data_IF_996736082707
#
_entry.id   IF_996736082707
#
_cell.length_a   1.000
_cell.length_b   1.000
_cell.length_c   1.000
_cell.angle_alpha   90.00
_cell.angle_beta   90.00
_cell.angle_gamma   90.00
#
_symmetry.space_group_name_H-M   'P 1'
#
loop_
_entity.id
_entity.type
_entity.pdbx_description
1 polymer ?
#
# COMPACT_ATOMS: atom_id res chain seq x y z
N UNK A 1 0.58 9.54 -20.34
CA UNK A 1 1.76 8.88 -19.86
C UNK A 1 1.58 9.48 -18.36
N UNK A 2 2.06 7.99 -17.32
CA UNK A 2 1.62 8.28 -16.19
C UNK A 2 3.01 8.69 -15.57
N UNK A 3 3.29 9.64 -14.61
CA UNK A 3 4.54 9.63 -13.56
C UNK A 3 4.22 9.33 -12.34
N UNK A 4 4.55 8.39 -11.91
CA UNK A 4 4.88 7.72 -10.34
C UNK A 4 5.77 7.71 -9.40
N UNK A 5 5.34 8.19 -8.63
CA UNK A 5 6.40 8.51 -7.88
C UNK A 5 6.36 7.04 -6.31
N UNK A 6 7.63 7.19 -6.30
CA UNK A 6 7.49 5.90 -5.94
C UNK A 6 8.90 5.48 -4.59
N UNK A 7 8.15 5.01 -3.80
CA UNK A 7 9.29 4.59 -2.79
C UNK A 7 9.31 2.81 -2.16
N UNK A 8 9.86 1.87 -1.94
CA UNK A 8 9.62 0.76 -1.72
C UNK A 8 9.01 0.12 -0.40
N UNK A 9 7.63 0.35 -0.75
CA UNK A 9 6.74 0.69 1.03
C UNK A 9 5.45 -0.28 0.40
N UNK A 10 4.36 -1.03 1.21
CA UNK A 10 3.63 -1.50 0.77
C UNK A 10 2.25 -0.69 -0.33
N UNK A 11 2.17 0.42 0.63
CA UNK A 11 0.92 1.29 -0.67
C UNK A 11 1.68 1.51 -1.89
N UNK A 12 2.88 2.02 -2.43
CA UNK A 12 3.31 2.22 -3.83
C UNK A 12 3.43 0.79 -4.36
N UNK A 13 3.46 -0.40 -3.88
CA UNK A 13 3.63 -1.69 -4.02
C UNK A 13 2.15 -1.98 -4.88
N UNK A 14 1.32 -1.36 -4.15
CA UNK A 14 -0.11 -1.65 -5.03
C UNK A 14 -0.17 -0.94 -6.19
N UNK A 15 0.55 0.01 -6.40
CA UNK A 15 0.26 0.80 -7.85
C UNK A 15 0.91 0.23 -8.65
N UNK A 16 2.48 -0.06 -8.06
CA UNK A 16 3.44 -0.81 -9.32
C UNK A 16 2.43 -2.17 -9.75
N UNK A 17 1.76 -2.62 -8.80
CA UNK A 17 1.09 -4.55 -9.58
C UNK A 17 0.34 -4.15 -10.17
N UNK A 18 -0.25 -2.34 -10.21
CA UNK A 18 -1.82 -2.19 -11.00
C UNK A 18 -1.17 -1.62 -11.89
N UNK A 19 -0.08 -1.08 -12.27
CA UNK A 19 1.15 -0.25 -14.08
C UNK A 19 1.02 -1.67 -14.29
N UNK A 20 1.67 -2.82 -13.57
CA UNK A 20 2.21 -4.22 -14.43
C UNK A 20 0.89 -4.80 -14.60
N UNK A 21 -0.04 -4.80 -14.27
CA UNK A 21 -0.96 -6.00 -14.38
C UNK A 21 -2.10 -5.68 -15.91
N UNK A 22 -1.90 -3.71 -15.91
CA UNK A 22 -2.69 -3.38 -17.22
C UNK A 22 -1.77 -3.28 -18.05
N UNK A 23 -0.40 -3.27 -17.88
CA UNK A 23 0.59 -2.89 -18.81
C UNK A 23 0.68 -1.45 -19.55
N UNK A 24 0.55 -0.80 -18.70
CA UNK A 24 0.67 0.52 -18.69
C UNK A 24 2.24 1.08 -18.70
N UNK A 25 2.30 2.10 -19.45
CA UNK A 25 3.23 2.71 -19.68
C UNK A 25 3.68 3.95 -18.71
N UNK A 26 4.87 4.20 -17.86
CA UNK A 26 4.96 4.63 -16.72
C UNK A 26 6.34 4.92 -16.72
N UNK A 27 6.57 6.48 -16.15
CA UNK A 27 7.86 6.61 -15.95
C UNK A 27 8.20 6.89 -13.92
N UNK A 28 8.86 6.08 -13.22
CA UNK A 28 9.16 5.74 -12.26
C UNK A 28 10.07 7.32 -11.96
N UNK A 29 9.86 8.15 -10.23
CA UNK A 29 10.07 9.22 -9.90
C UNK A 29 10.82 8.65 -8.72
N UNK A 30 11.73 7.99 -8.30
CA UNK A 30 12.08 7.51 -6.90
C UNK A 30 11.92 8.41 -5.87
N UNK A 31 11.25 8.31 -4.74
CA UNK A 31 11.69 9.69 -3.53
C UNK A 31 11.79 8.48 -2.14
N UNK A 32 13.55 9.05 -1.85
CA UNK A 32 13.60 8.39 -0.60
C UNK A 32 13.06 8.56 0.36
N UNK A 33 12.28 8.24 1.32
CA UNK A 33 11.23 8.72 2.78
C UNK A 33 12.47 8.81 3.70
N UNK A 34 13.57 7.74 3.58
CA UNK A 34 14.66 8.14 4.73
C UNK A 34 15.37 9.14 4.73
N UNK A 35 15.61 9.57 3.81
CA UNK A 35 16.10 10.99 3.33
C UNK A 35 15.34 12.32 3.32
N UNK A 36 13.86 12.31 3.32
CA UNK A 36 12.91 13.34 3.82
C UNK A 36 12.59 13.98 2.66
N UNK A 37 12.83 13.24 1.47
CA UNK A 37 12.27 13.87 -0.23
C UNK A 37 11.45 14.24 0.10
N UNK A 38 9.77 13.10 0.71
CA UNK A 38 8.82 13.37 0.49
C UNK A 38 8.09 15.02 1.10
N UNK A 39 9.12 15.47 1.99
CA UNK A 39 8.87 17.05 2.56
C UNK A 39 9.51 17.88 1.62
N UNK A 40 10.14 17.57 0.35
CA UNK A 40 10.12 18.70 -0.67
C UNK A 40 9.29 19.19 -0.65
N UNK A 41 9.35 20.54 -1.01
CA UNK A 41 8.48 21.21 -1.71
C UNK A 41 7.80 21.15 -2.55
N UNK A 42 8.74 20.67 -3.99
CA UNK A 42 7.91 20.09 -5.23
C UNK A 42 7.33 18.62 -5.25
N UNK A 43 7.53 17.82 -4.46
CA UNK A 43 6.68 16.72 -3.79
C UNK A 43 5.53 17.28 -3.27
N UNK A 44 5.42 17.87 -2.50
CA UNK A 44 4.18 18.29 -1.37
C UNK A 44 3.47 19.37 -2.37
N UNK A 45 3.64 19.83 -3.41
CA UNK A 45 2.85 20.23 -4.41
C UNK A 45 2.33 19.46 -5.55
N UNK A 46 2.51 18.11 -5.36
CA UNK A 46 1.88 16.73 -5.98
C UNK A 46 0.85 16.18 -4.79
N UNK A 47 1.79 15.96 -3.83
CA UNK A 47 1.08 15.54 -2.83
C UNK A 47 1.12 16.17 -1.61
N UNK A 48 0.22 16.78 -1.15
CA UNK A 48 0.05 17.83 0.77
C UNK A 48 0.74 16.63 1.29
N UNK A 49 -0.08 16.19 1.04
CA UNK A 49 0.02 14.94 2.47
C UNK A 49 1.84 14.64 3.02
N UNK A 50 2.35 14.53 1.62
CA UNK A 50 4.44 14.43 2.04
C UNK A 50 4.09 12.31 1.77
N UNK A 51 3.45 11.75 1.34
CA UNK A 51 3.14 10.21 1.76
C UNK A 51 3.28 9.80 -0.15
N UNK A 52 4.02 8.65 0.18
CA UNK A 52 4.07 7.78 -1.14
C UNK A 52 2.78 6.75 -1.18
N UNK A 53 2.39 6.22 -2.17
CA UNK A 53 2.54 7.02 -3.79
C UNK A 53 1.38 7.64 -4.24
N UNK A 54 2.31 8.16 -4.82
CA UNK A 54 1.20 9.69 -5.54
C UNK A 54 1.47 9.38 -7.23
N UNK A 55 0.58 9.59 -8.33
CA UNK A 55 0.84 9.94 -9.47
C UNK A 55 0.66 11.15 -10.43
N UNK A 56 1.55 11.46 -11.85
CA UNK A 56 0.83 12.31 -12.58
C UNK A 56 0.49 11.96 -13.58
N UNK A 57 -0.72 11.87 -13.72
CA UNK A 57 -1.32 11.78 -15.16
C UNK A 57 -1.16 12.63 -16.57
N UNK A 58 -0.65 12.92 -17.45
CA UNK A 58 -0.54 14.16 -18.01
C UNK A 58 -1.57 14.13 -19.01
N UNK A 59 -2.63 12.90 -19.00
CA UNK A 59 -3.76 12.48 -19.85
C UNK A 59 -4.85 12.23 -19.01
N UNK A 60 -5.49 12.58 -18.04
CA UNK A 60 -6.87 12.85 -17.49
C UNK A 60 -7.61 13.01 -17.75
N UNK A 61 -9.01 13.28 -17.02
CA UNK A 61 -10.16 13.42 -17.99
C UNK A 61 -10.26 14.70 -18.62
N UNK A 62 -10.74 15.12 -19.70
CA UNK A 62 -10.96 16.00 -20.39
C UNK A 62 -9.50 16.26 -21.23
N UNK A 63 -8.63 15.43 -21.04
CA UNK A 63 -7.29 15.70 -21.54
C UNK A 63 -6.43 16.46 -20.30
N UNK A 64 -6.82 16.76 -19.63
CA UNK A 64 -5.93 17.79 -18.57
C UNK A 64 -5.38 16.74 -17.66
N UNK A 65 -3.87 17.58 -17.73
CA UNK A 65 -2.86 16.86 -16.64
C UNK A 65 -3.67 17.02 -15.18
N UNK A 66 -3.46 15.79 -14.42
CA UNK A 66 -4.16 15.22 -13.13
C UNK A 66 -2.97 14.65 -12.30
N UNK A 67 -3.18 15.00 -10.84
CA UNK A 67 -2.48 14.46 -9.59
C UNK A 67 -3.31 13.65 -9.00
N UNK A 68 -2.94 12.61 -8.78
CA UNK A 68 -3.68 11.96 -8.16
C UNK A 68 -3.04 11.16 -6.50
N UNK A 69 -2.95 10.90 -5.24
CA UNK A 69 -2.20 10.59 -4.04
C UNK A 69 -3.21 9.53 -3.06
N UNK A 70 -2.94 8.85 -2.43
CA UNK A 70 -3.46 8.12 -1.62
C UNK A 70 -3.30 6.45 -2.71
N UNK A 71 -3.33 5.21 -2.03
CA UNK A 71 -3.12 4.41 -2.99
C UNK A 71 -4.21 4.04 -3.74
N UNK A 72 -5.47 3.76 -3.10
CA UNK A 72 -6.86 3.19 -2.94
C UNK A 72 -7.22 4.05 -4.23
N UNK A 73 -7.18 5.81 -3.72
CA UNK A 73 -8.06 6.34 -4.64
C UNK A 73 -6.84 6.17 -6.27
N UNK A 74 -5.85 6.03 -5.99
CA UNK A 74 -4.75 5.97 -7.57
C UNK A 74 -5.31 4.84 -7.98
N UNK A 75 -5.72 3.37 -7.50
CA UNK A 75 -6.36 2.36 -7.72
C UNK A 75 -7.32 2.72 -8.68
N UNK A 76 -8.13 3.51 -7.51
CA UNK A 76 -9.59 3.53 -8.22
C UNK A 76 -9.70 4.25 -9.96
N UNK A 77 -9.17 5.20 -9.67
CA UNK A 77 -9.13 6.16 -10.49
C UNK A 77 -8.09 5.69 -11.93
N UNK A 78 -7.06 5.00 -11.91
CA UNK A 78 -6.72 3.94 -12.77
C UNK A 78 -7.72 3.05 -13.42
N UNK A 79 -8.31 2.04 -12.38
CA UNK A 79 -8.89 1.09 -12.89
C UNK A 79 -10.53 2.10 -14.01
N UNK A 80 -10.56 2.53 -13.06
CA UNK A 80 -12.00 3.78 -13.89
C UNK A 80 -11.22 4.56 -15.48
N UNK A 81 -10.38 4.56 -15.16
CA UNK A 81 -9.72 5.16 -16.61
C UNK A 81 -9.94 4.38 -17.59
N UNK A 82 -9.24 3.12 -17.39
CA UNK A 82 -9.15 1.94 -18.50
C UNK A 82 -10.64 1.30 -18.11
N UNK A 83 -11.51 1.20 -17.42
CA UNK A 83 -12.32 0.28 -17.42
C UNK A 83 -11.94 -1.15 -17.38
N UNK A 84 -10.72 -1.53 -16.44
CA UNK A 84 -9.85 -2.93 -15.84
C UNK A 84 -10.32 -2.87 -14.33
N UNK A 85 -10.49 -4.15 -14.10
CA UNK A 85 -9.91 -4.22 -12.66
C UNK A 85 -10.67 -3.93 -11.74
N UNK A 86 -12.19 -3.70 -11.91
CA UNK A 86 -13.19 -2.53 -10.93
C UNK A 86 -13.94 -2.83 -11.01
N UNK A 87 -14.22 -4.85 -11.26
CA UNK A 87 -15.55 -5.23 -11.64
C UNK A 87 -16.72 -4.97 -12.39
N UNK A 88 -17.91 -5.65 -12.61
CA UNK A 88 -19.53 -5.09 -13.05
C UNK A 88 -19.80 -3.68 -12.09
N UNK A 89 -20.85 -2.99 -13.06
CA UNK A 89 -21.59 -2.07 -11.83
C UNK A 89 -22.27 -2.72 -10.63
N UNK A 90 -22.87 -3.79 -10.95
CA UNK A 90 -23.32 -4.68 -9.50
C UNK A 90 -22.32 -4.77 -8.50
N UNK A 91 -20.98 -4.88 -8.65
CA UNK A 91 -20.38 -5.24 -8.21
C UNK A 91 -19.43 -3.93 -6.99
N UNK A 92 -19.95 -2.54 -7.98
CA UNK A 92 -19.24 -1.39 -7.61
C UNK A 92 -19.36 -1.45 -5.96
N UNK A 93 -20.78 -1.23 -5.55
CA UNK A 93 -20.78 -0.89 -3.97
C UNK A 93 -19.99 -1.89 -2.96
N UNK A 94 -20.08 -2.86 -3.22
CA UNK A 94 -18.74 -3.92 -2.13
C UNK A 94 -17.49 -3.80 -2.88
N UNK A 95 -17.09 -3.46 -3.94
CA UNK A 95 -15.95 -3.30 -4.45
C UNK A 95 -15.07 -1.56 -3.60
N UNK A 96 -16.09 -0.73 -3.17
CA UNK A 96 -15.73 0.47 -2.64
C UNK A 96 -15.47 -0.14 -1.05
N UNK A 97 -16.71 -0.63 -0.94
CA UNK A 97 -16.64 -0.97 0.88
C UNK A 97 -15.44 -2.06 1.27
N UNK A 98 -14.94 -3.44 0.38
CA UNK A 98 -13.60 -3.61 0.76
C UNK A 98 -12.49 -2.82 0.33
N UNK A 99 -12.80 -1.77 -0.48
CA UNK A 99 -11.29 -1.34 -1.23
C UNK A 99 -11.00 -0.26 0.02
N UNK A 100 -11.99 0.61 0.46
CA UNK A 100 -12.48 1.34 2.15
C UNK A 100 -11.89 0.70 3.60
N UNK A 101 -12.27 -0.68 3.48
CA UNK A 101 -12.12 -1.71 4.26
C UNK A 101 -10.27 -1.99 4.30
N UNK A 102 -10.05 -2.07 3.13
CA UNK A 102 -8.30 -1.77 3.20
C UNK A 102 -7.72 -0.53 3.65
N UNK A 103 -8.27 0.76 2.97
CA UNK A 103 -7.23 1.73 3.31
C UNK A 103 -7.81 2.45 4.80
N UNK A 104 -8.79 2.06 4.94
CA UNK A 104 -8.97 2.50 6.63
C UNK A 104 -8.72 1.67 7.70
N UNK A 105 -8.71 -0.06 7.20
CA UNK A 105 -8.57 -0.80 8.38
C UNK A 105 -7.07 -1.86 8.18
N UNK A 106 -7.28 -2.36 7.13
CA UNK A 106 -6.00 -3.38 7.12
C UNK A 106 -4.65 -2.46 6.92
N UNK A 107 -4.47 -1.56 6.12
CA UNK A 107 -3.07 -0.53 5.85
C UNK A 107 -2.92 0.44 7.50
N UNK A 108 -3.48 0.85 7.72
CA UNK A 108 -3.23 1.85 8.93
C UNK A 108 -3.06 0.56 10.34
N UNK A 109 -3.83 -0.28 10.74
CA UNK A 109 -3.94 -0.73 11.70
C UNK A 109 -2.64 -2.08 11.39
N UNK A 110 -2.30 -2.61 9.92
CA UNK A 110 -0.91 -3.28 10.32
C UNK A 110 -0.09 -2.16 10.35
N UNK A 111 0.18 -0.75 9.38
CA UNK A 111 1.28 -0.21 9.50
C UNK A 111 1.43 0.36 10.93
N UNK A 112 0.58 0.67 11.74
CA UNK A 112 0.81 1.13 13.46
C UNK A 112 1.64 -0.41 14.08
N UNK A 113 1.09 -1.89 14.00
CA UNK A 113 1.43 -2.92 14.55
C UNK A 113 2.77 -2.66 14.16
N UNK A 114 3.26 -2.60 12.58
CA UNK A 114 4.85 -2.57 12.48
C UNK A 114 5.41 -0.85 13.18
N UNK A 115 5.10 0.53 13.72
CA UNK A 115 5.51 1.31 13.87
C UNK A 115 5.98 1.16 15.25
N UNK A 116 5.27 0.76 16.23
CA UNK A 116 5.02 0.50 17.62
C UNK A 116 6.36 -0.85 17.62
N UNK A 117 6.22 -1.82 16.99
CA UNK A 117 7.48 -3.12 17.04
C UNK A 117 8.74 -2.64 16.81
N UNK A 118 8.71 -1.17 15.47
CA UNK A 118 9.93 -1.42 15.09
C UNK A 118 10.86 -0.30 15.16
N UNK A 119 9.83 1.37 15.45
CA UNK A 119 10.36 2.41 15.12
C UNK A 119 9.90 3.55 16.30
N UNK A 120 9.10 2.59 16.87
CA UNK A 120 8.83 3.72 18.76
C UNK A 120 9.74 3.72 19.36
N UNK A 121 10.09 4.98 20.17
CA UNK A 121 11.69 5.58 20.72
C UNK A 121 12.10 4.67 21.77
N UNK A 122 11.03 4.03 22.45
CA UNK A 122 10.72 3.24 23.72
C UNK A 122 9.70 1.68 23.29
N UNK A 123 10.03 0.68 24.23
CA UNK A 123 9.10 -0.25 24.00
C UNK A 123 7.75 -0.10 24.78
N UNK A 124 6.22 0.11 23.90
CA UNK A 124 5.12 0.35 24.61
C UNK A 124 4.58 -1.15 24.32
N UNK A 125 4.58 -1.99 25.31
CA UNK A 125 3.72 -3.07 25.26
C UNK A 125 2.45 -2.91 25.01
N UNK A 126 1.80 -2.19 25.68
CA UNK A 126 -0.27 -2.22 25.01
C UNK A 126 -0.53 -1.60 23.74
N UNK A 127 0.71 -0.93 23.41
CA UNK A 127 0.15 -0.33 21.82
C UNK A 127 0.84 -1.55 20.82
N UNK A 128 1.98 -2.10 21.29
CA UNK A 128 2.07 -3.58 20.40
C UNK A 128 0.83 -4.52 20.17
N UNK A 129 0.61 -4.51 21.07
CA UNK A 129 -0.43 -5.91 21.66
C UNK A 129 -1.84 -5.20 20.96
N UNK A 130 -1.76 -4.01 21.03
CA UNK A 130 -3.54 -3.26 20.70
C UNK A 130 -3.35 -3.24 19.07
N UNK A 131 -2.40 -2.48 18.30
CA UNK A 131 -2.37 -2.88 17.26
C UNK A 131 -1.81 -4.26 16.49
N UNK A 132 -1.24 -5.10 16.85
CA UNK A 132 -1.12 -6.11 16.03
C UNK A 132 -2.23 -7.32 16.82
N UNK A 133 -3.29 -7.36 17.55
CA UNK A 133 -4.94 -7.35 17.83
C UNK A 133 -5.45 -7.18 16.64
N UNK A 134 -5.28 -5.80 16.47
CA UNK A 134 -6.41 -5.14 15.21
C UNK A 134 -6.00 -5.59 14.05
N UNK A 135 -4.69 -5.72 13.98
CA UNK A 135 -4.08 -6.21 12.58
C UNK A 135 -4.82 -7.64 11.98
N UNK A 136 -4.30 -8.48 13.22
CA UNK A 136 -5.03 -9.79 13.02
C UNK A 136 -6.43 -9.95 13.22
N UNK A 137 -7.39 -8.74 13.36
CA UNK A 137 -8.93 -8.67 13.91
C UNK A 137 -8.91 -8.69 11.87
N UNK A 138 -8.81 -7.53 11.19
CA UNK A 138 -8.78 -7.38 10.12
C UNK A 138 -8.64 -8.55 9.09
N UNK A 139 -7.47 -9.31 9.53
CA UNK A 139 -7.11 -10.39 8.71
C UNK A 139 -8.26 -11.58 8.85
N UNK A 140 -8.75 -11.66 10.00
CA UNK A 140 -9.78 -12.70 9.94
C UNK A 140 -11.01 -12.02 9.60
N UNK A 141 -11.58 -10.88 9.28
CA UNK A 141 -12.64 -10.32 8.66
C UNK A 141 -12.36 -10.86 6.97
N UNK A 142 -10.92 -10.59 6.61
CA UNK A 142 -11.13 -11.07 5.44
C UNK A 142 -10.74 -12.84 5.13
N UNK A 143 -10.32 -13.39 6.25
CA UNK A 143 -10.10 -14.72 5.63
C UNK A 143 -11.67 -15.49 5.71
N UNK A 144 -12.39 -14.84 6.61
CA UNK A 144 -13.83 -15.66 6.39
C UNK A 144 -14.61 -14.96 5.41
N UNK A 145 -14.25 -13.69 4.76
CA UNK A 145 -14.68 -13.56 3.34
C UNK A 145 -14.39 -14.24 2.28
N UNK A 146 -13.07 -14.90 2.36
CA UNK A 146 -12.68 -15.38 1.24
C UNK A 146 -12.78 -17.09 1.51
N UNK A 147 -13.69 -17.48 2.50
CA UNK A 147 -14.35 -18.48 2.25
C UNK A 147 -14.66 -19.16 1.11
N UNK A 148 -14.38 -19.79 0.27
CA UNK A 148 -15.17 -20.17 -0.91
C UNK A 148 -14.62 -19.34 -2.08
N UNK A 149 -13.95 -18.74 -1.90
CA UNK A 149 -13.94 -17.43 -2.77
C UNK A 149 -12.32 -17.28 -3.33
N UNK A 150 -11.70 -16.99 -4.56
CA UNK A 150 -11.07 -16.78 -5.48
C UNK A 150 -10.13 -15.50 -5.43
N UNK A 151 -11.64 -14.90 -5.11
CA UNK A 151 -11.09 -13.36 -5.41
C UNK A 151 -11.80 -12.65 -4.29
N UNK A 152 -11.58 -11.04 -3.68
CA UNK A 152 -12.63 -10.44 -3.10
C UNK A 152 -13.68 -10.31 -3.10
N UNK A 153 -14.13 -9.43 -4.58
CA UNK A 153 -15.17 -8.75 -5.00
C UNK A 153 -15.52 -9.37 -5.96
N UNK A 154 -16.46 -9.90 -6.56
CA UNK A 154 -17.54 -10.42 -8.09
C UNK A 154 -16.73 -11.89 -8.40
N UNK A 155 -16.16 -12.31 -9.21
CA UNK A 155 -15.76 -13.34 -10.01
C UNK A 155 -14.75 -13.05 -10.49
N UNK A 156 -13.95 -11.71 -10.73
CA UNK A 156 -12.91 -11.30 -11.22
C UNK A 156 -11.52 -10.81 -10.43
N UNK A 157 -10.68 -10.58 -10.57
CA UNK A 157 -9.75 -10.33 -10.10
C UNK A 157 -8.96 -8.52 -10.24
N UNK A 158 -9.42 -7.57 -9.08
CA UNK A 158 -9.64 -6.43 -9.32
C UNK A 158 -8.83 -5.71 -7.93
N UNK A 159 -8.70 -4.27 -8.44
CA UNK A 159 -8.05 -3.43 -7.81
C UNK A 159 -8.29 -3.63 -5.98
N UNK A 160 -9.10 -4.48 -5.64
CA UNK A 160 -9.44 -4.68 -4.10
C UNK A 160 -8.09 -5.98 -3.74
N UNK A 161 -8.00 -6.58 -4.92
CA UNK A 161 -6.90 -7.76 -4.43
C UNK A 161 -5.97 -7.65 -4.18
N UNK A 162 -5.14 -5.99 -5.62
CA UNK A 162 -3.97 -5.43 -5.29
C UNK A 162 -3.79 -4.85 -4.54
N UNK A 163 -4.96 -4.12 -3.69
CA UNK A 163 -4.88 -3.30 -2.65
C UNK A 163 -4.57 -4.08 -1.25
N UNK A 164 -4.95 -4.96 -1.06
CA UNK A 164 -5.26 -6.01 0.01
C UNK A 164 -3.50 -6.84 -0.01
N UNK A 165 -3.50 -7.13 -1.20
CA UNK A 165 -2.33 -7.57 -0.99
C UNK A 165 -1.22 -7.03 -0.74
N UNK A 166 -0.82 -5.64 -1.13
CA UNK A 166 0.32 -5.08 -0.99
C UNK A 166 0.22 -5.02 0.91
N UNK A 167 0.24 -4.89 1.52
CA UNK A 167 -0.08 -5.32 3.15
C UNK A 167 -0.18 -6.82 3.23
N UNK A 168 -0.73 -7.63 2.93
CA UNK A 168 -0.76 -9.22 3.14
C UNK A 168 0.81 -9.40 3.19
N UNK A 169 1.34 -8.92 2.21
CA UNK A 169 2.49 -9.45 2.05
C UNK A 169 3.74 -8.86 2.71
N UNK A 170 3.18 -7.82 3.95
CA UNK A 170 3.94 -7.64 5.06
C UNK A 170 3.64 -8.43 6.40
N UNK A 171 3.00 -9.43 5.85
CA UNK A 171 2.42 -10.73 7.28
C UNK A 171 3.52 -10.52 8.20
N UNK A 172 4.61 -11.23 7.59
CA UNK A 172 6.00 -11.46 8.57
C UNK A 172 6.60 -10.33 9.30
N UNK A 173 6.15 -9.40 8.83
CA UNK A 173 6.69 -7.86 9.92
C UNK A 173 5.85 -7.33 10.76
N UNK A 174 4.21 -7.54 10.09
CA UNK A 174 3.03 -7.31 10.84
C UNK A 174 2.85 -8.03 12.03
N UNK A 175 3.07 -9.24 11.75
CA UNK A 175 3.33 -10.80 12.99
C UNK A 175 3.95 -11.50 13.19
N UNK A 176 4.89 -10.54 13.85
CA UNK A 176 7.09 -11.02 13.88
C UNK A 176 6.77 -12.53 14.50
N UNK A 177 7.37 -13.59 14.87
CA UNK A 177 7.64 -14.94 15.47
C UNK A 177 7.34 -16.20 14.47
N UNK A 178 6.17 -15.44 14.25
CA UNK A 178 5.35 -16.78 13.14
C UNK A 178 5.83 -17.07 12.42
N UNK A 179 6.53 -18.73 12.23
CA UNK A 179 7.17 -19.29 11.34
C UNK A 179 6.29 -19.55 9.72
N UNK A 180 4.54 -19.12 10.10
CA UNK A 180 4.00 -18.68 8.57
C UNK A 180 3.25 -17.71 9.26
N UNK A 181 2.77 -16.65 9.06
CA UNK A 181 2.44 -15.78 9.86
C UNK A 181 0.75 -15.67 9.25
N UNK A 182 0.60 -16.38 8.03
CA UNK A 182 -0.92 -16.21 7.42
C UNK A 182 -1.38 -17.74 8.19
N UNK A 183 -1.06 -18.60 8.75
CA UNK A 183 -1.35 -20.19 9.41
C UNK A 183 -2.42 -20.35 9.73
N UNK A 184 -3.18 -19.04 10.81
CA UNK A 184 -4.30 -19.19 11.57
C UNK A 184 -5.51 -18.58 10.35
N UNK A 185 -5.06 -18.20 9.16
CA UNK A 185 -5.71 -17.71 8.16
C UNK A 185 -6.11 -18.39 6.82
N UNK A 186 -6.46 -19.92 7.07
CA UNK A 186 -6.22 -20.55 5.55
C UNK A 186 -7.06 -19.86 4.45
N UNK A 187 -8.08 -19.32 4.40
CA UNK A 187 -9.04 -18.85 3.33
C UNK A 187 -7.88 -17.36 2.63
N UNK A 188 -7.81 -16.78 3.27
CA UNK A 188 -6.27 -15.68 3.05
C UNK A 188 -5.15 -15.46 2.54
N UNK A 189 -4.49 -16.59 2.97
CA UNK A 189 -3.50 -17.73 2.34
C UNK A 189 -3.76 -18.16 1.63
N UNK A 190 -4.58 -19.19 1.21
CA UNK A 190 -4.52 -19.48 -0.03
C UNK A 190 -4.49 -17.95 -1.06
N UNK A 191 -5.99 -17.52 -0.92
CA UNK A 191 -5.78 -15.90 -1.95
C UNK A 191 -4.84 -15.55 -2.18
N UNK A 192 -3.89 -15.13 -1.09
CA UNK A 192 -2.27 -14.61 -1.36
C UNK A 192 -1.43 -15.05 -1.81
N UNK A 193 -1.44 -16.58 -1.60
CA UNK A 193 -0.36 -17.74 -2.59
C UNK A 193 -0.63 -16.95 -4.15
N UNK A 194 -2.24 -17.28 -4.41
CA UNK A 194 -2.70 -17.27 -6.07
C UNK A 194 -2.47 -15.61 -6.49
N UNK A 195 -2.77 -14.75 -5.65
CA UNK A 195 -2.72 -13.49 -6.00
C UNK A 195 -0.65 -13.02 -6.43
N UNK A 196 0.03 -13.69 -5.63
CA UNK A 196 1.75 -13.71 -5.19
C UNK A 196 2.03 -14.42 -6.50
N UNK A 197 1.16 -15.30 -6.96
CA UNK A 197 2.36 -15.90 -8.20
C UNK A 197 2.19 -15.30 -9.89
N UNK A 198 1.30 -14.34 -9.24
CA UNK A 198 0.93 -13.75 -10.98
C UNK A 198 2.72 -13.09 -11.37
N UNK A 199 2.42 -13.12 -12.91
CA UNK A 199 3.94 -12.84 -12.78
C UNK A 199 4.10 -11.03 -12.83
N UNK A 200 2.73 -10.46 -12.72
CA UNK A 200 3.11 -8.74 -12.56
C UNK A 200 3.51 -9.03 -11.43
N UNK A 201 3.26 -9.22 -10.41
CA UNK A 201 4.05 -9.36 -9.05
C UNK A 201 5.67 -9.45 -8.94
N UNK A 202 6.03 -10.10 -9.70
CA UNK A 202 7.19 -10.58 -10.02
C UNK A 202 8.09 -9.30 -10.31
N UNK A 203 7.32 -8.39 -11.35
CA UNK A 203 7.38 -7.23 -12.41
C UNK A 203 7.46 -6.18 -11.12
N UNK A 204 5.90 -6.49 -10.47
CA UNK A 204 6.03 -4.88 -9.92
C UNK A 204 7.13 -4.70 -8.34
N UNK A 205 7.70 -5.90 -7.77
CA UNK A 205 8.93 -5.94 -6.81
C UNK A 205 10.52 -5.81 -7.87
N UNK A 206 10.11 -6.37 -8.68
CA UNK A 206 11.65 -5.40 -9.18
C UNK A 206 11.62 -4.45 -9.71
N UNK A 207 10.45 -3.34 -9.16
CA UNK A 207 10.55 -1.60 -9.81
C UNK A 207 11.59 -1.68 -9.03
N UNK A 208 11.92 -1.81 -7.68
CA UNK A 208 12.60 -0.90 -6.72
C UNK A 208 14.24 -1.07 -6.90
N UNK A 209 14.78 -2.77 -7.64
CA UNK A 209 15.86 -3.10 -7.37
C UNK A 209 16.35 -2.26 -8.41
N UNK A 210 15.69 -1.28 -9.35
CA UNK A 210 16.48 0.28 -10.46
C UNK A 210 16.74 1.10 -10.14
N UNK A 211 16.71 1.47 -8.78
CA UNK A 211 16.85 2.43 -7.72
C UNK A 211 17.59 2.10 -6.54
N UNK A 212 18.61 3.49 -5.80
CA UNK A 212 19.39 3.18 -4.83
C UNK A 212 18.46 3.94 -3.74
N UNK A 213 17.99 3.47 -2.56
CA UNK A 213 17.37 4.04 -1.13
C UNK A 213 18.09 3.89 -0.22
N UNK A 214 18.04 4.93 0.50
CA UNK A 214 19.02 4.80 1.86
C UNK A 214 18.24 3.67 2.61
N UNK A 215 19.47 2.33 2.72
CA UNK A 215 19.13 1.53 3.63
C UNK A 215 18.94 1.19 5.40
N UNK A 216 19.65 2.07 6.00
CA UNK A 216 19.51 2.59 7.28
C UNK A 216 18.63 3.49 7.90
N UNK A 217 17.87 2.94 8.70
CA UNK A 217 17.16 3.01 9.88
C UNK A 217 18.05 3.93 11.42
N UNK A 218 18.76 4.92 10.79
CA UNK A 218 19.44 5.92 11.80
C UNK A 218 18.59 7.07 12.45
N UNK A 219 18.86 7.79 12.95
CA UNK A 219 18.22 9.03 13.97
C UNK A 219 17.73 9.73 12.74
N UNK A 220 18.71 10.29 12.04
CA UNK A 220 18.01 10.77 10.61
C UNK A 220 16.67 10.88 9.31
N UNK A 221 17.18 8.66 9.31
CA UNK A 221 15.45 7.89 8.65
C UNK A 221 14.79 8.41 9.63
N UNK A 222 14.70 8.43 10.89
CA UNK A 222 13.49 8.13 11.79
C UNK A 222 13.04 9.52 11.90
N UNK A 223 14.00 10.53 12.09
CA UNK A 223 13.38 11.81 11.67
C UNK A 223 12.36 12.06 10.92
N UNK A 224 13.44 12.18 9.58
CA UNK A 224 12.56 11.81 8.47
C UNK A 224 11.28 11.22 7.98
N UNK A 225 11.34 10.14 8.63
CA UNK A 225 10.03 9.11 8.05
C UNK A 225 8.89 9.63 9.21
N UNK A 226 9.13 10.16 10.35
CA UNK A 226 8.04 11.03 11.23
C UNK A 226 8.28 11.82 12.35
N UNK A 227 8.22 12.84 11.62
CA UNK A 227 8.82 14.31 11.69
C UNK A 227 7.93 15.22 12.98
N UNK A 228 6.80 14.68 12.88
CA UNK A 228 5.80 14.85 13.89
C UNK A 228 6.33 13.91 15.32
N UNK A 229 6.55 13.38 15.45
CA UNK A 229 7.46 12.89 16.87
C UNK A 229 8.28 13.87 17.66
N UNK A 230 8.92 14.28 16.52
CA UNK A 230 10.45 15.45 16.69
C UNK A 230 9.55 17.28 17.19
N UNK A 231 9.76 17.38 18.43
CA UNK A 231 9.24 18.86 18.61
C UNK A 231 9.86 19.74 18.11
N UNK A 232 10.71 19.80 17.73
CA UNK A 232 11.61 20.51 17.26
C UNK A 232 11.47 20.59 15.94
N UNK A 233 10.74 19.51 14.98
CA UNK A 233 10.84 20.11 13.87
C UNK A 233 8.99 20.73 13.77
N UNK A 234 8.45 20.67 14.39
CA UNK A 234 6.94 20.66 14.21
C UNK A 234 6.76 22.36 13.93
N UNK A 235 8.09 23.05 14.21
CA UNK A 235 7.99 24.69 14.39
C UNK A 235 8.45 25.43 12.72
N UNK A 236 8.61 24.54 11.77
CA UNK A 236 8.94 24.84 10.67
C UNK A 236 7.99 24.50 9.20
#
# INVERSE_FOLDING_TARGET
>A
MITFYYHPAPNPLKVALFLEEAGLEYEVVPVDTRKGEQHAPSFRAINPNGKLPAIVDSEGPGGARVRVFDSSAILLYLGDKIGRFVGTPADRPELLSWLMFVASGIGPYSGQAVHFQRFAPEPLPYAVNRYRREAERHYRVLDKHLAGRDVIVGNDYSIVDMSAWGWIDRAPVVLPGEADPLAAFPNLRRWFRRVDERAAVARARAVSARYVFKAELDEEARRALFPSNYPDQLEQ
#
